data_IF_996937256678
#
_entry.id   IF_996937256678
#
_cell.length_a   1.000
_cell.length_b   1.000
_cell.length_c   1.000
_cell.angle_alpha   90.00
_cell.angle_beta   90.00
_cell.angle_gamma   90.00
#
_symmetry.space_group_name_H-M   'P 1'
#
loop_
_entity.id
_entity.type
_entity.pdbx_description
1 polymer ?
#
# COMPACT_ATOMS: atom_id res chain seq x y z
N UNK A 1 12.62 14.20 -12.12
CA UNK A 1 12.24 13.72 -14.11
C UNK A 1 12.65 12.61 -14.26
N UNK A 2 13.97 12.47 -13.97
CA UNK A 2 15.23 11.35 -14.44
C UNK A 2 14.84 9.88 -14.00
N UNK A 3 14.94 9.35 -14.37
CA UNK A 3 14.57 7.57 -13.78
C UNK A 3 15.84 6.89 -13.30
N UNK A 4 16.81 7.94 -13.92
CA UNK A 4 18.86 7.30 -13.04
C UNK A 4 18.56 8.14 -11.83
N UNK A 5 17.85 9.23 -11.12
CA UNK A 5 17.77 9.92 -9.67
C UNK A 5 16.57 8.68 -9.10
N UNK A 6 15.72 8.41 -9.81
CA UNK A 6 14.59 8.08 -9.39
C UNK A 6 15.22 6.32 -8.62
N UNK A 7 16.13 5.75 -9.44
CA UNK A 7 16.89 4.88 -8.82
C UNK A 7 17.76 4.92 -7.94
N UNK A 8 18.66 5.92 -8.17
CA UNK A 8 19.55 6.04 -7.10
C UNK A 8 18.31 6.66 -5.44
N UNK A 9 17.27 7.01 -5.70
CA UNK A 9 16.18 6.89 -4.19
C UNK A 9 16.06 5.96 -3.38
N UNK A 10 15.74 4.91 -4.71
CA UNK A 10 15.34 3.60 -4.64
C UNK A 10 16.29 2.84 -3.59
N UNK A 11 17.15 3.32 -3.95
CA UNK A 11 18.38 2.65 -3.37
C UNK A 11 19.02 3.11 -1.83
N UNK A 12 19.01 4.47 -1.90
CA UNK A 12 19.25 4.71 -0.64
C UNK A 12 18.17 4.47 0.77
N UNK A 13 17.05 4.35 0.09
CA UNK A 13 15.54 4.34 1.08
C UNK A 13 15.89 2.66 1.12
N UNK A 14 16.81 1.56 0.51
CA UNK A 14 16.94 0.56 0.61
C UNK A 14 15.54 -0.31 0.28
N UNK A 15 14.84 0.13 -0.59
CA UNK A 15 13.53 -0.07 -1.35
C UNK A 15 14.26 -1.10 -2.86
N UNK A 16 15.14 -1.06 -2.98
CA UNK A 16 16.16 -1.98 -4.40
C UNK A 16 15.84 -3.32 -4.24
N UNK A 17 15.73 -3.78 -3.21
CA UNK A 17 16.14 -5.16 -3.18
C UNK A 17 14.62 -6.10 -3.65
N UNK A 18 13.24 -5.28 -3.30
CA UNK A 18 11.46 -5.49 -3.76
C UNK A 18 11.82 -5.90 -5.27
N UNK A 19 12.91 -4.33 -6.26
CA UNK A 19 12.57 -4.17 -7.34
C UNK A 19 13.24 -5.17 -7.83
N UNK A 20 14.56 -5.61 -7.20
CA UNK A 20 15.62 -6.80 -8.15
C UNK A 20 14.83 -8.08 -8.23
N UNK A 21 13.93 -8.65 -7.32
CA UNK A 21 12.51 -9.60 -7.12
C UNK A 21 12.22 -9.59 -8.24
N UNK A 22 11.76 -8.18 -8.64
CA UNK A 22 10.86 -8.06 -9.58
C UNK A 22 11.29 -8.20 -11.20
N UNK A 23 12.59 -7.61 -11.26
CA UNK A 23 13.53 -8.10 -12.60
C UNK A 23 13.66 -9.07 -12.69
N UNK A 24 14.25 -9.91 -11.35
CA UNK A 24 14.46 -11.73 -11.52
C UNK A 24 12.85 -12.29 -12.26
N UNK A 25 11.57 -12.00 -11.37
CA UNK A 25 11.24 -12.66 -11.81
C UNK A 25 10.34 -12.64 -13.15
N UNK A 26 10.82 -12.00 -13.88
CA UNK A 26 10.19 -12.02 -15.12
C UNK A 26 10.09 -12.88 -16.24
N UNK A 27 9.33 -13.54 -17.09
CA UNK A 27 9.23 -14.67 -17.44
C UNK A 27 7.81 -14.48 -18.06
N UNK A 28 7.64 -15.89 -18.91
CA UNK A 28 6.56 -16.21 -20.09
C UNK A 28 5.59 -16.40 -19.80
N UNK A 29 4.76 -16.15 -19.63
CA UNK A 29 3.08 -16.69 -19.11
C UNK A 29 3.14 -18.28 -19.84
N UNK A 30 2.75 -18.79 -18.79
CA UNK A 30 2.32 -20.21 -19.27
C UNK A 30 0.79 -20.67 -20.07
N UNK A 31 0.81 -21.34 -21.23
CA UNK A 31 -0.56 -21.43 -22.01
C UNK A 31 -0.87 -20.40 -22.95
N UNK A 32 -1.98 -20.61 -23.64
CA UNK A 32 -3.01 -20.17 -24.76
C UNK A 32 -2.82 -18.24 -24.80
N UNK A 33 -2.69 -18.25 -23.41
CA UNK A 33 -2.66 -16.09 -23.15
C UNK A 33 -1.27 -15.89 -23.66
N UNK A 34 -0.39 -16.28 -23.58
CA UNK A 34 0.62 -15.53 -24.73
C UNK A 34 -0.03 -15.45 -25.95
N UNK A 35 -0.78 -16.13 -26.51
CA UNK A 35 -1.27 -15.40 -28.34
C UNK A 35 -2.05 -14.24 -28.01
N UNK A 36 -2.43 -13.80 -27.06
CA UNK A 36 -3.30 -12.88 -26.51
C UNK A 36 -2.85 -11.33 -25.91
N UNK A 37 -1.97 -11.27 -26.35
CA UNK A 37 -1.12 -10.20 -26.06
C UNK A 37 -0.63 -10.32 -24.52
N UNK A 38 -1.18 -11.12 -23.58
CA UNK A 38 -0.43 -11.44 -22.24
C UNK A 38 0.89 -12.13 -21.91
N UNK A 39 1.65 -12.20 -23.02
CA UNK A 39 3.16 -12.75 -23.07
C UNK A 39 3.75 -12.82 -21.82
N UNK A 40 4.38 -11.55 -21.35
CA UNK A 40 4.91 -11.44 -19.84
C UNK A 40 4.21 -11.40 -18.60
N UNK A 41 4.28 -12.03 -17.96
CA UNK A 41 3.96 -12.00 -16.49
C UNK A 41 5.66 -11.50 -15.53
N UNK A 42 5.41 -10.68 -14.21
CA UNK A 42 5.74 -10.60 -13.35
C UNK A 42 5.27 -9.70 -11.88
N UNK A 43 6.35 -9.94 -10.90
CA UNK A 43 6.05 -9.65 -9.54
C UNK A 43 5.54 -8.26 -10.13
N UNK A 44 4.50 -8.03 -8.66
CA UNK A 44 4.31 -6.59 -8.86
C UNK A 44 5.37 -5.81 -7.48
N UNK A 45 5.74 -4.60 -7.68
CA UNK A 45 6.73 -4.30 -6.65
C UNK A 45 6.31 -2.79 -6.34
N UNK A 46 6.75 -1.93 -5.59
CA UNK A 46 6.05 -0.71 -4.34
C UNK A 46 5.29 0.11 -5.41
N UNK A 47 4.15 0.17 -4.74
CA UNK A 47 3.40 1.52 -5.22
C UNK A 47 4.49 2.62 -4.93
N UNK A 48 4.25 4.06 -5.75
CA UNK A 48 4.14 5.56 -5.17
C UNK A 48 3.43 5.95 -4.98
N UNK A 49 2.57 6.84 -3.68
CA UNK A 49 1.82 7.44 -3.67
C UNK A 49 2.54 8.92 -3.59
N UNK A 50 1.77 9.84 -4.60
CA UNK A 50 2.33 11.29 -4.42
C UNK A 50 0.91 12.17 -4.14
N UNK A 51 0.95 13.14 -4.04
CA UNK A 51 -0.24 14.24 -4.06
C UNK A 51 0.16 15.30 -5.36
N UNK A 52 1.10 16.08 -5.66
CA UNK A 52 1.05 16.64 -7.43
C UNK A 52 1.97 16.03 -7.83
N UNK A 53 2.06 16.03 -9.46
CA UNK A 53 2.78 15.22 -10.43
C UNK A 53 4.00 16.24 -10.72
N UNK A 54 4.78 16.56 -9.93
CA UNK A 54 6.18 17.51 -10.52
C UNK A 54 6.82 16.76 -11.87
N UNK A 55 6.66 15.45 -12.28
CA UNK A 55 7.19 14.73 -12.99
C UNK A 55 7.55 13.73 -12.70
N UNK A 56 6.95 13.44 -11.31
CA UNK A 56 7.13 11.86 -10.63
C UNK A 56 6.86 10.82 -11.76
N UNK A 57 5.76 10.82 -11.98
CA UNK A 57 5.40 9.45 -13.21
C UNK A 57 6.13 9.17 -13.72
N UNK A 58 6.49 10.67 -14.75
CA UNK A 58 7.76 10.25 -15.62
C UNK A 58 8.69 9.59 -15.42
N UNK A 59 9.30 9.66 -13.96
CA UNK A 59 10.60 9.37 -13.39
C UNK A 59 10.60 7.74 -13.19
N UNK A 60 9.59 7.42 -12.39
CA UNK A 60 8.98 5.88 -12.19
C UNK A 60 8.42 5.02 -13.02
N UNK A 61 7.74 5.08 -14.08
CA UNK A 61 6.67 4.88 -15.11
C UNK A 61 7.91 3.43 -15.67
N UNK A 62 9.05 3.88 -16.13
CA UNK A 62 10.67 2.98 -16.28
C UNK A 62 10.56 1.22 -15.84
N UNK A 63 10.78 1.81 -14.46
CA UNK A 63 11.23 1.13 -13.82
C UNK A 63 9.85 0.03 -13.13
N UNK A 64 10.44 -1.15 -13.77
CA UNK A 64 9.66 -2.57 -13.78
C UNK A 64 8.56 -3.05 -12.09
N UNK A 65 7.82 -3.19 -12.08
CA UNK A 65 6.86 -3.79 -10.82
C UNK A 65 6.73 -2.26 -10.09
N UNK A 66 6.83 -0.92 -10.50
CA UNK A 66 6.60 0.19 -10.23
C UNK A 66 5.38 0.85 -10.38
N UNK A 67 4.23 1.18 -9.37
CA UNK A 67 3.60 1.76 -9.71
C UNK A 67 3.25 3.11 -9.16
N UNK A 68 2.57 4.06 -9.62
CA UNK A 68 2.32 5.62 -8.91
C UNK A 68 1.16 5.98 -9.19
N UNK A 69 0.35 6.40 -7.80
CA UNK A 69 -1.15 6.36 -7.63
C UNK A 69 -1.16 7.95 -7.05
N UNK A 70 -2.30 8.83 -7.51
CA UNK A 70 -2.31 9.79 -6.76
C UNK A 70 -2.92 9.56 -5.63
N UNK A 71 -2.96 10.47 -4.53
CA UNK A 71 -3.61 9.96 -2.96
C UNK A 71 -4.86 10.58 -3.22
N UNK A 72 -5.25 10.96 -4.04
CA UNK A 72 -6.96 11.43 -4.41
C UNK A 72 -7.53 10.42 -5.28
N UNK A 73 -7.02 9.42 -6.14
CA UNK A 73 -7.54 8.62 -6.89
C UNK A 73 -6.94 7.31 -6.17
N UNK A 74 -6.59 6.66 -4.98
CA UNK A 74 -6.36 5.41 -4.75
C UNK A 74 -7.37 4.37 -5.04
N UNK A 75 -6.77 3.39 -5.94
CA UNK A 75 -7.05 2.09 -6.58
C UNK A 75 -6.87 0.76 -5.44
N UNK A 76 -8.03 0.35 -5.31
CA UNK A 76 -8.12 -0.71 -4.61
C UNK A 76 -7.32 -1.81 -5.20
N UNK A 77 -7.52 -1.93 -7.04
CA UNK A 77 -6.70 -3.07 -7.70
C UNK A 77 -5.11 -2.94 -7.14
N UNK A 78 -4.52 -1.95 -7.68
CA UNK A 78 -3.58 -1.37 -6.66
C UNK A 78 -3.08 -1.10 -5.61
N UNK A 79 -3.82 -0.82 -4.58
CA UNK A 79 -3.46 -1.13 -3.27
C UNK A 79 -3.57 -2.42 -2.52
N UNK A 80 -4.27 -3.90 -2.73
CA UNK A 80 -4.66 -4.65 -2.65
C UNK A 80 -4.66 -5.66 -4.24
N UNK A 81 -3.50 -5.39 -4.87
CA UNK A 81 -3.48 -6.64 -6.06
C UNK A 81 -3.94 -8.16 -5.54
N UNK A 82 -4.99 -9.05 -6.54
CA UNK A 82 -5.54 -10.42 -6.62
C UNK A 82 -6.58 -10.46 -4.49
N UNK A 83 -6.71 -9.17 -4.17
CA UNK A 83 -7.20 -9.32 -2.96
C UNK A 83 -6.86 -9.74 -1.98
N UNK A 84 -4.98 -9.41 -1.97
CA UNK A 84 -3.98 -9.17 -0.51
C UNK A 84 -3.65 -7.99 -0.20
N UNK A 85 -4.28 -7.73 0.88
CA UNK A 85 -3.45 -6.98 1.58
C UNK A 85 -2.30 -6.84 1.68
N UNK A 86 -1.40 -5.51 2.49
CA UNK A 86 -0.25 -5.40 2.86
C UNK A 86 0.66 -4.89 1.61
N UNK A 87 0.56 -4.57 0.78
CA UNK A 87 1.56 -4.00 -0.64
C UNK A 87 2.27 -2.98 0.12
N UNK A 88 3.47 -3.22 -0.50
CA UNK A 88 4.77 -1.84 0.15
C UNK A 88 4.05 -1.09 -0.70
N UNK A 89 4.20 0.32 0.13
CA UNK A 89 3.40 1.45 -0.65
C UNK A 89 4.55 2.55 0.54
N UNK A 90 4.73 3.54 -0.84
CA UNK A 90 6.24 4.55 -0.22
C UNK A 90 5.14 5.75 -0.53
N UNK A 91 5.60 6.51 0.35
CA UNK A 91 4.32 8.06 0.28
C UNK A 91 5.20 9.57 0.31
N UNK A 92 5.19 10.32 -0.64
CA UNK A 92 5.32 11.43 -0.48
C UNK A 92 5.10 12.41 1.00
N UNK A 93 5.79 13.03 1.11
CA UNK A 93 5.04 14.22 2.18
C UNK A 93 4.03 14.59 2.35
N UNK A 94 3.69 15.32 1.21
CA UNK A 94 2.26 15.84 0.36
C UNK A 94 1.60 15.01 0.43
N UNK A 95 1.41 13.58 -0.03
CA UNK A 95 0.46 13.02 0.19
C UNK A 95 0.01 12.28 1.52
N UNK A 96 1.62 11.83 1.92
CA UNK A 96 1.34 11.26 3.74
C UNK A 96 -0.25 12.82 4.45
N UNK A 97 0.28 14.25 4.44
CA UNK A 97 -0.59 14.62 5.18
C UNK A 97 -1.94 15.23 4.46
N UNK A 98 -1.81 14.59 3.00
CA UNK A 98 -3.37 14.73 2.32
C UNK A 98 -4.28 14.14 2.67
N UNK A 99 -3.83 12.74 3.41
CA UNK A 99 -4.79 11.32 4.05
C UNK A 99 -5.59 12.35 4.72
N UNK A 100 -5.34 12.91 6.05
CA UNK A 100 -6.68 13.47 6.85
C UNK A 100 -6.99 14.57 6.62
N UNK A 101 -6.92 14.98 5.47
CA UNK A 101 -7.39 15.88 4.77
C UNK A 101 -9.23 15.59 4.45
N UNK A 102 -8.64 13.99 3.68
CA UNK A 102 -9.30 12.82 2.71
C UNK A 102 -10.23 12.48 3.50
N UNK A 103 -9.63 11.46 4.45
CA UNK A 103 -10.86 10.60 5.55
C UNK A 103 -10.77 11.20 6.94
N UNK A 104 -10.14 12.13 7.40
CA UNK A 104 -10.30 12.71 8.82
C UNK A 104 -10.24 11.81 9.44
N UNK A 105 -10.20 11.85 10.81
CA UNK A 105 -10.09 11.25 11.79
C UNK A 105 -11.59 10.34 12.70
N UNK A 106 -11.29 9.44 13.60
CA UNK A 106 -12.72 9.17 13.90
C UNK A 106 -13.75 10.17 15.09
N UNK A 107 -12.97 11.38 15.53
CA UNK A 107 -13.75 12.54 15.90
C UNK A 107 -13.72 13.59 14.64
N UNK A 108 -12.99 13.89 13.88
CA UNK A 108 -13.66 14.70 12.79
C UNK A 108 -13.81 13.95 11.33
N UNK A 109 -14.96 14.46 11.08
CA UNK A 109 -14.83 14.30 9.79
C UNK A 109 -14.15 14.19 8.84
N UNK A 110 -14.30 13.82 7.27
CA UNK A 110 -13.81 14.63 6.32
C UNK A 110 -13.54 15.77 5.57
N UNK A 111 -12.93 16.05 4.99
CA UNK A 111 -13.38 17.94 4.64
C UNK A 111 -13.60 17.17 3.20
N UNK A 112 -12.92 16.35 2.32
CA UNK A 112 -13.10 16.56 0.88
C UNK A 112 -14.16 15.16 0.25
N UNK A 113 -14.67 14.39 1.24
CA UNK A 113 -15.30 13.63 1.08
C UNK A 113 -16.78 14.17 1.64
N UNK A 114 -18.03 13.79 1.27
CA UNK A 114 -19.54 14.31 1.61
C UNK A 114 -19.40 12.98 2.25
N UNK A 115 -20.45 13.19 3.55
CA UNK A 115 -20.73 12.35 4.01
C UNK A 115 -20.09 11.15 4.32
N UNK A 116 -18.58 10.66 4.52
CA UNK A 116 -17.81 9.92 4.90
C UNK A 116 -16.98 10.38 6.37
N UNK A 117 -17.08 9.08 6.96
CA UNK A 117 -16.53 9.09 8.34
C UNK A 117 -15.71 7.40 7.91
N UNK A 118 -14.38 7.36 9.75
CA UNK A 118 -13.57 6.15 9.14
C UNK A 118 -14.43 5.06 9.64
N UNK A 119 -14.39 3.39 9.60
CA UNK A 119 -15.40 3.16 10.01
C UNK A 119 -14.97 2.87 11.19
N UNK A 120 -15.96 2.59 12.32
CA UNK A 120 -15.70 2.43 13.60
C UNK A 120 -15.01 0.31 14.21
N UNK A 121 -13.76 0.88 14.92
CA UNK A 121 -13.69 -1.03 15.42
C UNK A 121 -14.93 -1.77 16.43
N UNK A 122 -15.02 -2.98 15.68
CA UNK A 122 -15.73 -3.87 16.68
C UNK A 122 -15.11 -3.92 17.76
N UNK A 123 -14.36 -4.06 18.27
CA UNK A 123 -13.11 -4.11 19.33
C UNK A 123 -12.32 -2.90 19.55
N UNK A 124 -12.15 -2.39 21.00
CA UNK A 124 -11.50 -1.17 21.54
C UNK A 124 -9.98 -1.80 21.29
N UNK A 125 -9.73 -3.03 21.97
CA UNK A 125 -8.51 -3.83 21.62
C UNK A 125 -8.17 -5.29 20.66
N UNK A 126 -7.79 -5.50 20.20
CA UNK A 126 -7.78 -6.55 19.22
C UNK A 126 -6.72 -7.74 19.88
N UNK A 127 -5.93 -7.44 20.71
CA UNK A 127 -5.34 -8.33 21.39
C UNK A 127 -5.83 -9.53 22.49
N UNK A 128 -6.85 -10.11 22.25
CA UNK A 128 -7.81 -10.95 22.77
C UNK A 128 -6.70 -11.89 23.93
N UNK A 129 -5.10 -12.03 23.21
CA UNK A 129 -4.34 -13.16 24.64
C UNK A 129 -4.14 -11.87 25.97
N UNK A 130 -3.96 -10.74 25.86
CA UNK A 130 -4.07 -10.00 27.12
C UNK A 130 -5.28 -9.62 27.74
N UNK A 131 -5.79 -9.48 26.79
CA UNK A 131 -7.26 -9.48 27.67
C UNK A 131 -7.80 -11.03 28.48
N UNK A 132 -7.80 -11.98 27.96
CA UNK A 132 -7.76 -13.05 28.65
C UNK A 132 -6.98 -13.34 29.94
N UNK A 133 -5.50 -13.09 29.79
CA UNK A 133 -4.55 -13.13 30.87
C UNK A 133 -4.62 -11.95 31.76
N UNK A 134 -5.60 -11.19 31.49
CA UNK A 134 -5.87 -9.65 32.71
C UNK A 134 -6.04 -10.16 34.30
N UNK A 135 -5.96 -9.63 35.21
CA UNK A 135 -6.20 -9.93 36.58
C UNK A 135 -7.53 -9.82 36.84
N UNK A 136 -8.50 -8.71 36.09
CA UNK A 136 -9.94 -8.89 36.33
C UNK A 136 -10.17 -9.91 36.04
N UNK A 137 -10.00 -10.42 34.66
CA UNK A 137 -10.90 -12.03 34.21
C UNK A 137 -9.81 -12.74 34.89
N UNK A 138 -9.13 -13.06 35.41
CA UNK A 138 -8.80 -14.22 35.78
C UNK A 138 -9.05 -14.08 37.47
N UNK A 139 -9.50 -13.13 37.98
CA UNK A 139 -9.62 -13.40 39.82
C UNK A 139 -11.40 -13.42 39.21
N UNK A 140 -12.48 -13.51 38.34
CA UNK A 140 -13.65 -13.79 38.20
C UNK A 140 -13.57 -15.24 37.94
N UNK A 141 -12.67 -15.78 37.20
CA UNK A 141 -12.69 -17.19 36.47
C UNK A 141 -12.79 -18.13 38.21
N UNK A 142 -13.71 -19.53 37.72
CA UNK A 142 -13.37 -20.33 38.50
C UNK A 142 -12.88 -21.31 38.16
N UNK A 143 -11.78 -21.65 39.45
CA UNK A 143 -10.88 -22.70 39.46
C UNK A 143 -10.72 -23.75 38.52
N UNK A 144 -9.83 -24.22 37.94
CA UNK A 144 -10.00 -25.53 36.82
C UNK A 144 -10.26 -27.11 37.48
#
# INVERSE_FOLDING_TARGET
>A
NKTKQAVQFLRSIKAWNDIEKVYKSKRLRAGKGKMRDRRRVQRLGPVIVYGNDSGLTKAFRNIPGIETINVEKLNLLRLAPGGHVGRFVIWTESAFRKLDELYGTWKTESKLKRHYNLPQPKMSNTDLSRILKSDEIQKALRPR
#
